data_IF_513302948974
#
_entry.id   IF_513302948974
#
_cell.length_a   1.000
_cell.length_b   1.000
_cell.length_c   1.000
_cell.angle_alpha   90.00
_cell.angle_beta   90.00
_cell.angle_gamma   90.00
#
_symmetry.space_group_name_H-M   'P 1'
#
loop_
_entity.id
_entity.type
_entity.pdbx_description
1 polymer ?
#
# COMPACT_ATOMS: atom_id res chain seq x y z
N UNK A 1 7.11 2.45 8.35
CA UNK A 1 5.41 3.02 8.00
C UNK A 1 5.43 2.96 5.93
N UNK A 2 4.69 2.93 5.68
CA UNK A 2 3.88 3.02 4.11
C UNK A 2 3.48 4.76 3.71
N UNK A 3 4.18 5.24 3.19
CA UNK A 3 3.50 6.77 2.99
C UNK A 3 2.17 6.54 1.62
N UNK A 4 1.26 7.00 1.37
CA UNK A 4 0.60 7.66 0.45
C UNK A 4 0.90 8.94 0.16
N UNK A 5 1.38 9.33 -1.06
CA UNK A 5 1.41 10.75 -1.81
C UNK A 5 0.38 10.48 -2.76
N UNK A 6 0.11 11.64 -3.39
CA UNK A 6 -0.73 11.78 -4.31
C UNK A 6 -2.15 11.14 -4.85
N UNK A 7 -2.72 11.43 -3.70
CA UNK A 7 -4.22 10.61 -3.10
C UNK A 7 -4.93 11.46 -3.97
N UNK A 8 -5.34 10.70 -5.20
CA UNK A 8 -6.66 11.79 -5.95
C UNK A 8 -8.25 10.43 -5.72
N UNK A 9 -8.89 11.26 -5.27
CA UNK A 9 -10.50 10.29 -4.68
C UNK A 9 -11.12 10.63 -6.62
N UNK A 10 -11.89 9.45 -7.23
CA UNK A 10 -12.79 10.08 -7.60
C UNK A 10 -14.21 9.29 -8.19
N UNK A 11 -15.47 9.77 -8.32
CA UNK A 11 -16.52 9.40 -8.43
C UNK A 11 -16.72 9.21 -9.48
N UNK A 12 -16.86 7.91 -9.95
CA UNK A 12 -17.38 7.33 -11.41
C UNK A 12 -18.96 7.26 -11.70
N UNK A 13 -19.46 7.13 -10.73
CA UNK A 13 -21.02 7.14 -10.75
C UNK A 13 -21.67 7.61 -9.69
N UNK A 14 -22.57 7.72 -8.86
CA UNK A 14 -23.57 7.85 -7.55
C UNK A 14 -23.27 6.88 -6.83
N UNK A 15 -22.76 5.63 -6.72
CA UNK A 15 -22.82 4.33 -6.30
C UNK A 15 -21.26 3.88 -6.42
N UNK A 16 -20.15 3.95 -7.18
CA UNK A 16 -19.15 3.96 -7.69
C UNK A 16 -18.20 5.00 -7.24
N UNK A 17 -17.23 4.44 -6.58
CA UNK A 17 -15.55 5.31 -5.71
C UNK A 17 -14.91 5.06 -5.79
N UNK A 18 -13.62 5.43 -6.47
CA UNK A 18 -12.55 5.02 -6.92
C UNK A 18 -11.65 6.35 -6.31
N UNK A 19 -9.94 5.30 -5.42
CA UNK A 19 -8.84 6.46 -5.06
C UNK A 19 -7.73 5.98 -6.01
N UNK A 20 -6.72 6.79 -6.00
CA UNK A 20 -5.64 5.97 -6.33
C UNK A 20 -4.32 7.11 -5.84
N UNK A 21 -3.48 6.37 -5.75
CA UNK A 21 -2.32 7.09 -4.63
C UNK A 21 -1.06 6.49 -5.45
N UNK A 22 0.27 7.15 -4.81
CA UNK A 22 1.67 6.56 -5.10
C UNK A 22 2.06 6.03 -3.80
N UNK A 23 2.71 5.16 -4.00
CA UNK A 23 3.29 4.55 -2.70
C UNK A 23 4.84 5.35 -2.57
N UNK A 24 5.16 5.80 -1.82
CA UNK A 24 6.59 6.37 -1.44
C UNK A 24 7.03 5.20 -0.19
N UNK A 25 8.56 4.52 -0.78
CA UNK A 25 9.15 4.15 0.21
C UNK A 25 9.83 4.75 0.83
N UNK A 26 9.58 4.11 2.56
CA UNK A 26 10.85 5.17 3.39
C UNK A 26 12.29 5.22 2.75
N UNK A 27 12.52 6.27 1.80
CA UNK A 27 13.71 5.74 1.47
C UNK A 27 14.91 6.72 2.00
N UNK A 28 15.73 6.98 2.57
CA UNK A 28 16.70 7.16 2.66
C UNK A 28 16.37 9.22 3.14
N UNK A 29 15.82 9.95 3.12
CA UNK A 29 15.63 11.34 2.90
C UNK A 29 16.43 11.75 4.77
N UNK A 30 15.97 10.94 5.71
CA UNK A 30 16.00 11.13 6.99
C UNK A 30 17.95 11.18 7.71
N UNK A 31 18.53 10.11 6.69
CA UNK A 31 20.30 10.01 6.61
C UNK A 31 20.79 10.74 5.63
N UNK A 32 20.29 11.86 5.31
CA UNK A 32 21.10 12.73 4.52
C UNK A 32 21.47 14.17 4.79
N UNK A 33 20.92 14.74 6.35
CA UNK A 33 20.79 15.94 6.61
C UNK A 33 21.15 16.03 8.18
N UNK A 34 21.39 15.49 8.55
CA UNK A 34 22.30 15.53 10.14
C UNK A 34 23.07 14.55 10.46
N UNK A 35 24.59 14.22 9.75
CA UNK A 35 25.51 13.92 10.61
C UNK A 35 26.21 15.22 11.74
N UNK A 36 24.89 14.67 13.04
CA UNK A 36 25.70 15.28 14.25
C UNK A 36 24.93 14.18 14.99
N UNK A 37 26.03 13.42 15.82
CA UNK A 37 26.04 12.23 17.42
C UNK A 37 24.90 13.12 18.18
N UNK A 38 23.85 12.33 18.30
CA UNK A 38 22.58 12.66 18.85
C UNK A 38 22.44 11.77 20.13
N UNK A 39 23.30 11.99 21.47
CA UNK A 39 22.77 11.86 22.75
C UNK A 39 21.46 11.09 22.91
N UNK A 40 21.09 10.67 23.60
CA UNK A 40 19.91 9.86 24.20
C UNK A 40 18.70 10.86 24.71
N UNK A 41 17.64 12.06 24.05
CA UNK A 41 17.28 12.93 24.58
C UNK A 41 15.90 11.79 25.66
N UNK A 42 15.86 12.01 26.70
CA UNK A 42 15.06 11.88 27.18
C UNK A 42 13.56 12.80 26.95
N UNK A 43 12.33 12.01 26.74
CA UNK A 43 11.34 12.86 26.64
C UNK A 43 10.31 12.95 27.81
N UNK A 44 10.25 14.12 28.46
CA UNK A 44 9.18 14.34 29.09
C UNK A 44 7.51 14.09 28.80
N UNK A 45 6.97 13.96 29.73
CA UNK A 45 5.42 13.30 29.14
C UNK A 45 4.59 14.70 29.96
N UNK A 46 3.92 15.45 29.07
CA UNK A 46 2.78 16.04 29.57
C UNK A 46 1.36 16.08 28.55
N UNK A 47 0.77 15.90 29.49
CA UNK A 47 -1.06 15.63 29.11
C UNK A 47 -1.59 16.32 27.65
N UNK A 48 -2.55 16.15 27.53
CA UNK A 48 -4.22 16.20 26.81
C UNK A 48 -4.65 15.12 25.82
N UNK A 49 -5.84 14.52 26.84
CA UNK A 49 -6.41 13.85 26.66
C UNK A 49 -7.45 13.31 24.87
N UNK A 50 -7.31 11.98 25.15
CA UNK A 50 -8.78 10.99 24.30
C UNK A 50 -9.25 11.29 23.25
N UNK A 51 -8.77 10.26 22.34
CA UNK A 51 -9.69 9.62 21.55
C UNK A 51 -9.07 8.25 21.02
N UNK A 52 -9.55 7.17 21.06
CA UNK A 52 -8.70 5.68 20.78
C UNK A 52 -9.02 5.37 19.60
N UNK A 53 -7.78 5.80 18.90
CA UNK A 53 -7.99 5.22 17.34
C UNK A 53 -6.83 4.44 17.50
N UNK A 54 -7.24 2.81 17.54
CA UNK A 54 -5.95 1.49 17.40
C UNK A 54 -5.36 1.85 16.44
N UNK A 55 -4.12 2.42 16.73
CA UNK A 55 -2.95 2.43 16.31
C UNK A 55 -2.32 0.76 15.85
N UNK A 56 -2.54 0.69 15.05
CA UNK A 56 -1.98 -0.95 14.37
C UNK A 56 -0.80 -0.38 13.88
N UNK A 57 0.23 -0.33 14.07
CA UNK A 57 1.39 0.13 13.97
C UNK A 57 2.07 -1.52 13.12
N UNK A 58 2.21 -1.88 11.95
CA UNK A 58 2.73 -2.29 11.34
C UNK A 58 4.35 -1.80 11.83
N UNK A 59 5.10 -2.47 12.25
CA UNK A 59 6.43 -2.19 12.41
C UNK A 59 7.17 -3.40 11.40
N UNK A 60 7.58 -3.12 9.90
CA UNK A 60 8.70 -3.45 9.74
C UNK A 60 10.02 -3.08 9.79
N UNK A 61 10.50 -4.57 10.34
CA UNK A 61 12.00 -4.40 10.88
C UNK A 61 12.69 -4.87 10.07
N UNK A 62 13.68 -3.66 9.45
CA UNK A 62 14.95 -3.97 8.06
C UNK A 62 15.73 -5.10 8.92
N UNK A 63 15.88 -6.68 8.03
CA UNK A 63 17.39 -6.84 9.09
C UNK A 63 18.54 -6.15 8.78
N UNK A 64 19.77 -6.28 9.99
CA UNK A 64 20.84 -5.36 9.89
C UNK A 64 21.46 -6.70 9.41
N UNK A 65 22.38 -6.17 8.52
CA UNK A 65 22.98 -6.57 7.27
C UNK A 65 24.94 -6.85 7.90
N UNK A 66 25.13 -7.75 8.07
CA UNK A 66 26.93 -7.95 8.00
C UNK A 66 27.61 -8.03 6.60
N UNK A 67 28.44 -7.65 6.15
CA UNK A 67 29.22 -7.69 4.73
C UNK A 67 30.56 -8.47 5.18
N UNK A 68 30.36 -9.92 5.11
CA UNK A 68 31.41 -10.52 4.94
C UNK A 68 31.37 -12.16 5.06
N UNK A 69 31.03 -12.18 3.31
CA UNK A 69 32.12 -13.64 2.44
C UNK A 69 31.34 -13.58 1.55
N UNK A 70 32.63 -13.58 0.58
CA UNK A 70 32.02 -13.93 -1.17
C UNK A 70 31.86 -15.30 -1.13
N UNK A 71 30.40 -14.96 -2.52
CA UNK A 71 29.82 -15.53 -3.48
C UNK A 71 28.86 -15.10 -4.46
N UNK A 72 29.41 -15.07 -5.65
CA UNK A 72 28.57 -13.31 -6.52
C UNK A 72 27.88 -13.50 -7.08
N UNK A 73 27.07 -15.11 -7.36
CA UNK A 73 26.43 -15.38 -8.54
C UNK A 73 25.03 -15.80 -7.69
N UNK A 74 25.15 -16.82 -6.19
CA UNK A 74 23.83 -17.03 -6.15
C UNK A 74 23.32 -15.78 -5.11
N UNK A 75 24.14 -14.98 -4.63
CA UNK A 75 23.43 -13.37 -3.90
C UNK A 75 22.50 -13.14 -4.19
N UNK A 76 22.40 -12.63 -5.73
CA UNK A 76 21.61 -11.67 -6.47
C UNK A 76 20.19 -12.22 -6.31
N UNK A 77 20.24 -13.56 -6.63
CA UNK A 77 18.75 -14.00 -7.16
C UNK A 77 17.69 -13.96 -5.21
N UNK A 78 18.44 -14.31 -3.75
CA UNK A 78 17.84 -14.59 -2.71
C UNK A 78 17.77 -12.94 -2.28
N UNK A 79 18.42 -11.20 -2.94
CA UNK A 79 18.04 -10.52 -2.75
C UNK A 79 17.35 -9.94 -3.45
N UNK A 80 17.41 -10.33 -4.94
CA UNK A 80 16.16 -9.45 -5.91
C UNK A 80 14.56 -10.56 -5.69
N UNK A 81 14.44 -11.50 -4.66
CA UNK A 81 13.54 -12.68 -4.17
C UNK A 81 12.73 -11.81 -2.96
N UNK A 82 13.59 -11.33 -2.11
CA UNK A 82 13.53 -10.16 -1.00
C UNK A 82 12.82 -9.02 -1.25
N UNK A 83 13.33 -8.07 -2.03
CA UNK A 83 12.84 -7.11 -2.51
C UNK A 83 11.57 -7.38 -3.54
N UNK A 84 11.65 -8.55 -4.34
CA UNK A 84 10.30 -8.52 -4.48
C UNK A 84 9.21 -8.84 -4.02
N UNK A 85 9.18 -9.51 -2.36
CA UNK A 85 8.31 -9.42 -1.35
C UNK A 85 8.24 -8.33 -0.89
N UNK A 86 8.81 -7.38 -0.75
CA UNK A 86 8.99 -6.55 0.34
C UNK A 86 8.40 -5.69 -0.56
N UNK A 87 8.32 -5.32 -1.59
CA UNK A 87 7.32 -4.63 -2.80
C UNK A 87 5.97 -4.75 -2.57
N UNK A 88 5.57 -6.33 -2.85
CA UNK A 88 4.44 -6.65 -2.69
C UNK A 88 3.91 -6.60 -1.58
N UNK A 89 4.36 -6.80 -0.89
CA UNK A 89 3.62 -6.31 0.74
C UNK A 89 3.47 -4.76 1.12
N UNK A 90 4.40 -4.10 0.74
CA UNK A 90 4.24 -1.90 0.37
C UNK A 90 2.97 -2.11 -0.23
N UNK A 91 2.67 -3.06 -1.81
CA UNK A 91 1.68 -2.50 -1.97
C UNK A 91 0.29 -3.03 -1.45
N UNK A 92 0.40 -4.52 -1.14
CA UNK A 92 -0.84 -4.87 0.11
C UNK A 92 -1.46 -4.21 1.08
N UNK A 93 -0.37 -3.47 1.76
CA UNK A 93 -0.55 -2.46 2.79
C UNK A 93 -0.69 -0.95 2.43
N UNK A 94 -0.37 -0.78 1.29
CA UNK A 94 -0.56 0.66 0.29
C UNK A 94 -1.96 0.82 0.36
N UNK A 95 -2.70 -0.49 -0.99
CA UNK A 95 -4.05 -0.55 -0.76
C UNK A 95 -4.68 -0.33 0.03
N UNK A 96 -4.41 -0.98 1.15
CA UNK A 96 -5.17 -1.00 2.14
C UNK A 96 -5.26 -0.09 3.05
N UNK A 97 -4.35 0.90 3.42
CA UNK A 97 -4.02 2.24 3.58
C UNK A 97 -4.97 3.31 3.03
N UNK A 98 -5.31 3.11 1.75
CA UNK A 98 -5.53 3.75 1.36
C UNK A 98 -7.20 3.34 0.67
N UNK A 99 -7.64 2.15 0.90
CA UNK A 99 -9.10 1.67 1.25
C UNK A 99 -9.78 2.96 2.45
N UNK A 100 -8.89 2.79 3.91
CA UNK A 100 -9.04 3.50 4.94
C UNK A 100 -9.37 5.05 4.83
N UNK A 101 -8.41 5.58 3.54
CA UNK A 101 -8.71 6.72 3.39
C UNK A 101 -9.64 7.26 2.58
N UNK A 102 -10.36 6.30 1.71
CA UNK A 102 -11.51 6.55 0.81
C UNK A 102 -12.89 6.20 1.94
N UNK A 103 -12.24 5.47 2.76
CA UNK A 103 -14.09 5.34 3.71
C UNK A 103 -13.78 6.58 4.38
N UNK A 104 -12.86 7.17 5.10
CA UNK A 104 -12.86 8.40 5.86
C UNK A 104 -13.65 9.21 4.87
N UNK A 105 -12.90 9.10 3.79
CA UNK A 105 -13.41 10.98 2.47
C UNK A 105 -14.84 10.49 2.79
N UNK A 106 -15.74 9.36 2.66
CA UNK A 106 -16.98 9.18 1.94
C UNK A 106 -17.84 8.93 3.60
N UNK A 107 -17.20 9.30 4.91
CA UNK A 107 -17.60 9.33 5.75
C UNK A 107 -18.42 7.91 6.61
N UNK A 108 -17.64 6.47 6.22
CA UNK A 108 -17.58 5.64 6.31
C UNK A 108 -17.13 5.11 7.09
N UNK A 109 -17.90 4.68 8.44
CA UNK A 109 -17.27 3.76 9.70
C UNK A 109 -17.41 2.19 9.15
N UNK A 110 -16.58 1.71 8.50
CA UNK A 110 -16.55 0.09 8.60
C UNK A 110 -14.91 -0.38 8.31
N UNK A 111 -14.91 -1.43 8.46
CA UNK A 111 -13.54 -2.57 7.63
C UNK A 111 -14.07 -3.62 6.66
N UNK A 112 -12.53 -3.41 5.95
CA UNK A 112 -12.40 -4.65 4.97
C UNK A 112 -13.05 -5.96 5.84
N UNK A 113 -13.40 -6.56 5.78
CA UNK A 113 -13.51 -8.33 5.05
C UNK A 113 -12.53 -8.97 4.50
N UNK A 114 -11.60 -9.60 4.68
CA UNK A 114 -10.53 -10.25 4.35
C UNK A 114 -10.81 -11.57 4.67
N UNK A 115 -11.93 -12.00 4.57
CA UNK A 115 -12.27 -13.57 4.59
C UNK A 115 -12.08 -14.02 3.89
N UNK A 116 -12.95 -13.80 2.47
CA UNK A 116 -13.11 -14.25 1.46
C UNK A 116 -13.11 -13.70 0.00
N UNK A 117 -13.26 -14.09 -1.58
CA UNK A 117 -13.52 -13.43 -2.72
C UNK A 117 -14.69 -13.54 -3.02
N UNK A 118 -15.52 -12.43 -3.43
CA UNK A 118 -15.09 -11.01 -3.41
C UNK A 118 -14.66 -10.36 -2.36
N UNK A 119 -13.85 -9.59 -2.11
CA UNK A 119 -13.62 -8.80 -1.05
C UNK A 119 -14.81 -7.65 -0.81
N UNK A 120 -15.21 -7.88 0.78
CA UNK A 120 -16.51 -6.51 0.87
C UNK A 120 -16.13 -5.72 2.47
N UNK A 121 -16.50 -4.71 2.54
CA UNK A 121 -16.44 -4.09 4.01
C UNK A 121 -17.91 -5.42 5.06
N UNK A 122 -17.37 -4.70 6.07
CA UNK A 122 -18.13 -6.25 7.27
C UNK A 122 -19.45 -5.73 7.53
N UNK A 123 -19.68 -4.59 7.45
CA UNK A 123 -21.00 -4.13 8.14
C UNK A 123 -22.11 -3.57 6.94
N UNK A 124 -21.39 -2.79 5.76
CA UNK A 124 -22.50 -2.44 4.75
C UNK A 124 -22.14 -3.53 3.60
N UNK A 125 -21.34 -4.03 3.49
CA UNK A 125 -21.58 -5.61 2.73
C UNK A 125 -21.06 -4.49 1.12
N UNK A 126 -20.76 -3.44 0.88
CA UNK A 126 -20.22 -2.99 -0.41
C UNK A 126 -18.86 -3.47 -0.56
N UNK A 127 -18.82 -3.59 -2.61
CA UNK A 127 -17.65 -4.35 -2.53
C UNK A 127 -16.60 -3.62 -2.72
N UNK A 128 -15.45 -4.43 -2.53
CA UNK A 128 -13.93 -3.57 -2.96
C UNK A 128 -13.27 -4.54 -3.48
N UNK A 129 -12.42 -3.42 -4.51
CA UNK A 129 -11.43 -4.15 -5.42
C UNK A 129 -10.06 -3.94 -5.15
N UNK A 130 -9.36 -3.84 -5.25
CA UNK A 130 -7.82 -3.42 -5.16
C UNK A 130 -6.93 -3.93 -6.35
N UNK A 131 -6.34 -2.80 -7.44
CA UNK A 131 -5.29 -3.26 -8.15
C UNK A 131 -3.93 -2.42 -7.71
N UNK A 132 -2.91 -2.73 -8.07
CA UNK A 132 -1.46 -2.27 -8.12
C UNK A 132 -0.65 -2.36 -9.18
N UNK A 133 0.49 -1.29 -9.37
CA UNK A 133 1.26 -1.21 -10.67
C UNK A 133 2.33 -0.60 -10.29
N UNK A 134 3.50 -1.01 -10.36
CA UNK A 134 4.88 -0.60 -10.18
C UNK A 134 4.84 0.23 -8.60
N UNK A 135 4.65 1.40 -8.56
CA UNK A 135 4.31 2.25 -7.27
C UNK A 135 3.11 2.98 -7.07
N UNK A 136 2.45 2.47 -7.90
CA UNK A 136 1.03 2.70 -7.82
C UNK A 136 -0.16 1.90 -7.63
N UNK A 137 -1.31 2.65 -6.60
CA UNK A 137 -2.09 1.57 -5.90
C UNK A 137 -3.63 2.23 -6.00
N UNK A 138 -4.26 1.51 -6.36
CA UNK A 138 -5.56 1.91 -6.43
C UNK A 138 -6.56 1.17 -5.81
N UNK A 139 -7.88 1.52 -5.28
CA UNK A 139 -8.74 1.07 -4.68
C UNK A 139 -10.31 1.36 -5.32
N UNK A 140 -11.50 0.52 -5.66
CA UNK A 140 -12.55 0.82 -6.14
C UNK A 140 -13.33 0.55 -4.83
N UNK A 141 -14.45 1.26 -4.53
CA UNK A 141 -15.96 0.71 -3.81
C UNK A 141 -17.03 0.94 -4.50
N UNK A 142 -18.01 -0.14 -4.45
CA UNK A 142 -19.40 0.34 -4.80
C UNK A 142 -20.36 -0.19 -4.44
N UNK A 143 -21.23 0.48 -4.03
CA UNK A 143 -22.33 0.02 -2.94
C UNK A 143 -22.93 -0.54 -2.56
N UNK A 144 -23.66 -1.12 -4.56
CA UNK A 144 -24.85 -1.70 -5.10
C UNK A 144 -24.20 -3.02 -5.94
N UNK A 145 -23.33 -3.14 -6.54
CA UNK A 145 -22.53 -4.30 -7.75
C UNK A 145 -21.19 -4.35 -7.18
N UNK A 146 -20.60 -5.80 -7.99
CA UNK A 146 -19.22 -6.60 -7.68
C UNK A 146 -18.64 -5.36 -9.03
N UNK A 147 -17.53 -4.91 -8.63
CA UNK A 147 -16.84 -3.91 -9.29
C UNK A 147 -15.07 -5.11 -9.61
N UNK A 148 -14.75 -4.60 -10.80
CA UNK A 148 -13.28 -4.84 -10.91
C UNK A 148 -12.66 -3.59 -11.34
N UNK A 149 -11.45 -3.22 -11.02
CA UNK A 149 -10.26 -2.53 -11.46
C UNK A 149 -9.27 -3.03 -12.12
N UNK A 150 -8.41 -2.53 -12.83
CA UNK A 150 -6.69 -2.91 -13.04
C UNK A 150 -6.66 -1.64 -13.35
N UNK A 151 -4.94 -1.73 -12.80
CA UNK A 151 -4.21 -0.35 -13.33
C UNK A 151 -3.09 -0.91 -14.07
N UNK A 152 -2.83 -0.52 -14.68
CA UNK A 152 -1.28 -0.96 -15.63
C UNK A 152 -0.50 -0.18 -16.09
N UNK A 153 0.69 0.25 -15.26
CA UNK A 153 1.97 1.69 -15.49
C UNK A 153 2.93 1.23 -16.70
N UNK A 154 2.34 0.37 -17.05
CA UNK A 154 3.52 -0.31 -18.65
C UNK A 154 2.80 -0.42 -19.35
N UNK A 155 3.29 -0.08 -20.66
CA UNK A 155 2.84 -0.46 -22.41
C UNK A 155 2.68 -2.05 -22.19
N UNK A 156 1.76 -2.25 -22.25
CA UNK A 156 1.47 -4.10 -22.81
C UNK A 156 2.71 -4.47 -23.89
N UNK A 157 3.36 -5.82 -24.21
CA UNK A 157 4.16 -5.75 -25.19
C UNK A 157 3.43 -6.38 -26.25
N UNK A 158 3.28 -6.38 -27.60
CA UNK A 158 2.37 -6.51 -28.87
C UNK A 158 2.49 -8.27 -28.59
N UNK A 159 3.01 -8.84 -28.34
CA UNK A 159 3.16 -10.42 -28.11
C UNK A 159 2.43 -10.84 -26.69
N UNK A 160 2.26 -10.35 -25.94
CA UNK A 160 1.54 -10.13 -25.13
C UNK A 160 -0.05 -10.27 -25.50
N UNK A 161 -0.26 -9.15 -25.93
CA UNK A 161 -1.31 -8.28 -26.51
C UNK A 161 -2.42 -9.23 -27.50
N UNK A 162 -1.41 -10.32 -28.40
CA UNK A 162 -1.56 -11.10 -29.59
C UNK A 162 -2.42 -12.61 -28.60
N UNK A 163 -2.21 -12.87 -27.42
CA UNK A 163 -2.82 -13.79 -26.91
C UNK A 163 -3.91 -13.86 -26.55
N UNK A 164 -4.41 -12.51 -26.43
CA UNK A 164 -5.94 -12.07 -25.48
C UNK A 164 -6.79 -11.75 -26.85
N UNK A 165 -6.62 -11.06 -27.50
CA UNK A 165 -7.16 -10.31 -28.88
C UNK A 165 -7.68 -11.56 -29.89
N UNK A 166 -9.09 -11.95 -30.05
CA UNK A 166 -9.07 -12.77 -31.00
C UNK A 166 -9.68 -12.30 -32.51
N UNK A 167 -10.06 -12.18 -33.82
CA UNK A 167 -10.36 -11.75 -34.80
C UNK A 167 -12.04 -11.36 -34.79
#
# INVERSE_FOLDING_TARGET
>A
MILLNDIHYTQLTATHHCAIARLQPIGTRLWRDHSTALTPITLSTSSFDKASLSSQTFCVVPPSYNPASDFSSLGATKQDLLNKKIKRQSQRTGVRILLNRLLAELGIADTLDESAFPYRLKNHRHYVCFSHSADTVAVALSFDSAIGIDIEVNSVAWQVAKRFYHP
#
